data_IF_312073378671
#
_entry.id   IF_312073378671
#
_cell.length_a   1.000
_cell.length_b   1.000
_cell.length_c   1.000
_cell.angle_alpha   90.00
_cell.angle_beta   90.00
_cell.angle_gamma   90.00
#
_symmetry.space_group_name_H-M   'P 1'
#
loop_
_entity.id
_entity.type
_entity.pdbx_description
1 polymer ?
#
# COMPACT_ATOMS: atom_id res chain seq x y z
N UNK A 1 27.98 -18.75 -0.74
CA UNK A 1 28.14 -17.84 0.76
C UNK A 1 26.70 -17.66 0.72
N UNK A 2 25.80 -17.60 2.33
CA UNK A 2 24.24 -17.09 1.78
C UNK A 2 24.28 -15.98 2.25
N UNK A 3 23.45 -15.51 0.87
CA UNK A 3 23.12 -14.04 1.11
C UNK A 3 21.97 -13.66 1.95
N UNK A 4 22.81 -12.24 3.09
CA UNK A 4 21.81 -11.72 3.73
C UNK A 4 20.83 -10.62 3.85
N UNK A 5 19.57 -10.64 3.40
CA UNK A 5 18.50 -9.74 3.03
C UNK A 5 17.75 -9.21 3.92
N UNK A 6 17.80 -7.71 4.09
CA UNK A 6 16.97 -7.33 5.53
C UNK A 6 15.95 -6.89 4.60
N UNK A 7 14.59 -7.07 5.13
CA UNK A 7 13.76 -6.67 4.51
C UNK A 7 12.82 -5.78 5.73
N UNK A 8 12.55 -4.49 5.34
CA UNK A 8 12.03 -2.82 6.36
C UNK A 8 10.52 -3.22 6.02
N UNK A 9 9.41 -3.41 7.33
CA UNK A 9 8.43 -2.92 7.50
C UNK A 9 8.30 -1.95 8.79
N UNK A 10 7.08 -0.78 8.33
CA UNK A 10 7.12 0.53 9.09
C UNK A 10 5.36 0.38 9.47
N UNK A 11 4.38 -0.69 8.53
CA UNK A 11 3.56 -0.97 9.08
C UNK A 11 2.43 -1.93 8.93
N UNK A 12 1.25 -2.39 9.19
CA UNK A 12 0.86 -3.55 8.98
C UNK A 12 0.09 -3.69 7.80
N UNK A 13 -0.24 -2.70 7.24
CA UNK A 13 -0.80 -2.47 5.61
C UNK A 13 0.70 -3.22 4.84
N UNK A 14 1.71 -2.64 5.01
CA UNK A 14 3.04 -3.03 4.07
C UNK A 14 3.62 -4.44 4.62
N UNK A 15 3.32 -4.60 6.05
CA UNK A 15 3.91 -6.15 6.04
C UNK A 15 2.93 -7.28 5.35
N UNK A 16 1.36 -6.78 5.58
CA UNK A 16 0.84 -7.87 4.50
C UNK A 16 1.18 -7.84 2.82
N UNK A 17 1.52 -6.91 2.31
CA UNK A 17 2.05 -6.84 1.27
C UNK A 17 3.10 -8.01 0.67
N UNK A 18 3.71 -7.31 2.03
CA UNK A 18 5.59 -8.52 2.01
C UNK A 18 5.36 -9.20 2.35
N UNK A 19 4.55 -10.10 2.77
CA UNK A 19 4.51 -11.27 3.79
C UNK A 19 4.59 -12.52 2.56
N UNK A 20 4.25 -12.70 0.93
CA UNK A 20 4.50 -13.24 0.57
C UNK A 20 5.82 -13.71 0.31
N UNK A 21 6.43 -12.50 -0.23
CA UNK A 21 7.98 -12.28 0.19
C UNK A 21 8.97 -13.03 0.85
N UNK A 22 8.52 -12.66 1.96
CA UNK A 22 8.98 -13.11 3.27
C UNK A 22 9.36 -14.62 3.39
N UNK A 23 7.88 -15.02 3.20
CA UNK A 23 7.79 -16.53 2.81
C UNK A 23 9.00 -17.36 1.93
N UNK A 24 8.56 -16.75 0.95
CA UNK A 24 9.69 -17.16 -0.49
C UNK A 24 11.18 -16.88 -0.02
N UNK A 25 11.39 -15.69 0.55
CA UNK A 25 12.91 -15.54 0.86
C UNK A 25 13.68 -16.88 1.70
N UNK A 26 12.61 -17.29 3.53
CA UNK A 26 12.73 -18.22 4.53
C UNK A 26 12.93 -19.61 3.67
N UNK A 27 12.05 -20.09 2.03
CA UNK A 27 12.25 -21.17 1.28
C UNK A 27 13.44 -21.25 0.91
N UNK A 28 14.37 -20.16 0.39
CA UNK A 28 15.30 -20.16 0.05
C UNK A 28 16.66 -20.85 0.81
N UNK A 29 17.33 -21.72 0.79
CA UNK A 29 18.24 -22.23 1.02
C UNK A 29 19.82 -21.21 1.45
N UNK A 30 19.77 -20.33 0.21
CA UNK A 30 20.44 -19.66 -0.23
C UNK A 30 20.35 -17.82 0.68
N UNK A 31 19.51 -17.87 1.12
CA UNK A 31 19.40 -16.25 1.31
C UNK A 31 18.56 -16.39 2.97
N UNK A 32 19.58 -15.67 3.66
CA UNK A 32 19.51 -15.39 5.08
C UNK A 32 18.14 -14.44 5.40
N UNK A 33 17.12 -14.39 5.99
CA UNK A 33 16.33 -13.48 6.24
C UNK A 33 16.66 -12.53 7.14
N UNK A 34 16.11 -11.09 7.11
CA UNK A 34 16.74 -10.31 8.54
C UNK A 34 15.33 -9.55 8.23
N UNK A 35 14.48 -9.06 9.91
CA UNK A 35 13.33 -8.55 9.61
C UNK A 35 13.97 -7.23 10.41
N UNK A 36 14.25 -5.88 9.85
CA UNK A 36 14.08 -4.31 10.64
C UNK A 36 12.71 -3.77 10.46
N UNK A 37 11.72 -4.08 11.56
CA UNK A 37 10.39 -3.82 11.92
C UNK A 37 10.73 -2.10 12.45
N UNK A 38 9.62 -1.17 12.62
CA UNK A 38 9.68 0.06 12.89
C UNK A 38 8.27 0.94 12.68
N UNK A 39 7.94 2.29 12.69
CA UNK A 39 7.14 2.75 12.59
C UNK A 39 5.74 2.23 13.56
N UNK A 40 4.46 2.03 12.84
CA UNK A 40 3.35 2.33 13.43
C UNK A 40 3.18 0.64 14.10
N UNK A 41 4.15 -0.45 13.37
CA UNK A 41 4.11 -1.59 14.39
C UNK A 41 4.77 -1.64 15.70
N UNK A 42 5.14 -0.72 15.90
CA UNK A 42 5.67 -0.99 17.54
C UNK A 42 5.18 0.47 18.64
N UNK A 43 4.26 1.32 18.18
CA UNK A 43 2.90 2.36 18.73
C UNK A 43 1.82 1.32 19.01
N UNK A 44 1.69 1.74 20.71
CA UNK A 44 0.52 0.86 21.45
C UNK A 44 -1.15 1.61 20.67
N UNK A 45 -0.81 2.73 19.91
CA UNK A 45 -1.61 3.74 19.58
C UNK A 45 -2.58 2.42 18.35
N UNK A 46 -1.49 2.15 17.41
CA UNK A 46 -2.22 1.15 15.97
C UNK A 46 -1.98 0.02 16.63
N UNK A 47 -1.94 -0.78 17.92
CA UNK A 47 -1.35 -2.04 18.59
C UNK A 47 -0.84 -2.86 18.31
N UNK A 48 0.15 -2.80 18.16
CA UNK A 48 1.98 -3.24 18.42
C UNK A 48 1.73 -4.48 17.43
N UNK A 49 1.83 -4.02 16.23
CA UNK A 49 0.98 -5.45 15.30
C UNK A 49 2.39 -5.90 15.11
N UNK A 50 3.77 -5.49 15.36
CA UNK A 50 4.56 -6.80 15.34
C UNK A 50 4.42 -8.05 16.47
N UNK A 51 3.39 -8.06 16.76
CA UNK A 51 3.20 -9.43 17.59
C UNK A 51 2.69 -10.15 16.62
N UNK A 52 1.62 -9.75 15.40
CA UNK A 52 1.31 -10.13 14.05
C UNK A 52 2.71 -11.39 13.10
N UNK A 53 3.61 -10.07 12.99
CA UNK A 53 4.94 -11.14 12.43
C UNK A 53 5.06 -11.94 13.32
N UNK A 54 5.26 -12.04 14.83
CA UNK A 54 5.79 -12.96 15.38
C UNK A 54 4.71 -14.14 15.48
N UNK A 55 3.85 -13.50 15.43
CA UNK A 55 2.14 -14.92 15.36
C UNK A 55 2.50 -15.67 14.31
N UNK A 56 2.66 -15.19 13.07
CA UNK A 56 3.20 -15.50 11.95
C UNK A 56 4.21 -16.49 11.29
N UNK A 57 5.21 -16.68 12.77
CA UNK A 57 6.77 -17.67 12.76
C UNK A 57 7.86 -16.47 12.40
N UNK A 58 7.77 -15.27 11.86
CA UNK A 58 9.24 -14.53 11.66
C UNK A 58 9.63 -13.87 12.82
N UNK A 59 10.91 -13.94 12.41
CA UNK A 59 11.77 -13.18 13.94
C UNK A 59 12.15 -11.35 13.39
N UNK A 60 11.87 -10.61 14.30
CA UNK A 60 11.97 -9.34 14.18
C UNK A 60 13.24 -9.05 14.67
N UNK A 61 14.21 -9.24 14.11
CA UNK A 61 15.59 -8.82 13.82
C UNK A 61 16.16 -7.52 14.73
N UNK A 62 15.52 -6.26 14.80
CA UNK A 62 16.01 -5.11 15.23
C UNK A 62 14.11 -4.62 15.27
N UNK A 63 13.93 -3.71 16.34
CA UNK A 63 12.99 -3.34 16.36
C UNK A 63 13.71 -1.28 16.67
N UNK A 64 13.16 -0.54 16.10
CA UNK A 64 13.26 0.88 15.69
C UNK A 64 12.32 1.31 16.07
N UNK A 65 12.09 1.78 17.24
CA UNK A 65 11.15 2.89 17.77
C UNK A 65 11.43 4.59 17.41
N UNK A 66 10.57 5.33 16.19
CA UNK A 66 10.74 6.44 15.87
C UNK A 66 9.16 6.88 15.89
N UNK A 67 8.25 6.95 15.89
CA UNK A 67 6.43 7.37 16.29
C UNK A 67 6.71 8.43 17.10
N UNK A 68 6.16 9.60 17.28
CA UNK A 68 5.84 10.25 18.18
C UNK A 68 4.16 10.75 18.17
N UNK A 69 3.54 10.83 19.57
CA UNK A 69 2.05 10.64 19.39
C UNK A 69 1.37 11.72 19.18
N UNK A 70 1.92 12.51 17.61
CA UNK A 70 1.43 13.93 17.25
C UNK A 70 1.48 13.17 15.45
N UNK A 71 0.76 14.09 14.87
CA UNK A 71 0.28 13.51 13.30
C UNK A 71 0.89 14.64 12.84
N UNK A 72 1.14 16.24 13.57
CA UNK A 72 1.82 17.38 12.96
C UNK A 72 3.12 16.85 12.06
N UNK A 73 3.06 17.86 11.27
CA UNK A 73 4.19 17.96 10.36
C UNK A 73 5.76 18.05 10.91
N UNK A 74 5.73 18.82 12.12
CA UNK A 74 6.63 19.04 12.59
C UNK A 74 7.05 17.75 13.83
N UNK A 75 6.16 16.63 13.97
CA UNK A 75 6.01 15.55 14.78
C UNK A 75 6.93 14.65 13.95
N UNK A 76 5.96 14.58 12.63
CA UNK A 76 6.43 13.80 11.48
C UNK A 76 7.91 13.86 11.00
N UNK A 77 8.53 15.16 11.21
CA UNK A 77 9.65 15.22 10.58
C UNK A 77 10.96 15.19 11.92
N UNK A 78 10.12 14.71 13.32
CA UNK A 78 10.96 14.59 14.43
C UNK A 78 11.22 12.90 14.66
N UNK A 79 9.96 12.38 14.42
CA UNK A 79 10.00 11.19 13.90
C UNK A 79 11.00 10.74 12.93
N UNK A 80 10.85 11.30 11.82
CA UNK A 80 11.77 10.68 11.36
C UNK A 80 13.27 10.72 11.06
N UNK A 81 13.71 11.95 11.85
CA UNK A 81 14.81 12.54 12.88
C UNK A 81 15.40 11.03 13.83
N UNK A 82 14.48 10.40 14.60
CA UNK A 82 14.86 9.68 15.30
C UNK A 82 15.26 7.96 14.58
N UNK A 83 14.37 8.11 13.57
CA UNK A 83 14.17 6.97 12.65
C UNK A 83 15.72 6.55 12.18
N UNK A 84 16.11 8.01 11.68
CA UNK A 84 17.45 8.21 11.20
C UNK A 84 18.57 7.91 12.06
N UNK A 85 18.32 7.75 13.31
CA UNK A 85 19.52 7.13 14.42
C UNK A 85 19.10 6.07 14.32
N UNK A 86 18.27 5.61 14.43
CA UNK A 86 17.78 3.89 14.95
C UNK A 86 18.02 3.30 13.74
N UNK A 87 17.58 3.44 12.49
CA UNK A 87 18.18 2.92 11.61
C UNK A 87 19.58 2.58 10.96
N UNK A 88 20.41 3.88 11.23
CA UNK A 88 21.76 3.56 11.29
C UNK A 88 22.28 2.81 12.15
N UNK A 89 22.28 2.75 13.43
CA UNK A 89 22.72 1.59 14.45
C UNK A 89 21.91 0.09 13.52
N UNK A 90 20.88 -0.06 13.33
CA UNK A 90 20.36 -1.37 13.23
C UNK A 90 21.02 -2.19 12.01
N UNK A 91 21.11 -1.07 11.23
CA UNK A 91 21.76 -1.77 9.60
C UNK A 91 23.15 -1.92 10.03
N UNK A 92 24.07 -1.17 10.87
CA UNK A 92 25.56 -1.58 10.75
C UNK A 92 25.08 -2.89 12.20
N UNK A 93 24.24 -3.08 12.28
CA UNK A 93 24.31 -4.45 13.33
C UNK A 93 24.07 -5.90 12.45
N UNK A 94 22.95 -5.36 10.99
CA UNK A 94 22.63 -6.41 10.71
C UNK A 94 23.64 -6.93 9.27
N UNK A 95 24.25 -5.08 9.02
CA UNK A 95 24.85 -5.60 7.66
C UNK A 95 24.22 -6.40 6.62
N UNK A 96 23.40 -6.24 6.04
CA UNK A 96 22.79 -6.75 4.99
C UNK A 96 23.27 -7.00 3.72
N UNK A 97 23.31 -7.65 2.97
CA UNK A 97 23.75 -7.99 1.56
C UNK A 97 22.72 -6.75 0.81
N UNK A 98 21.52 -7.14 0.71
CA UNK A 98 20.62 -6.25 0.32
C UNK A 98 19.89 -5.70 1.20
N UNK A 99 19.54 -4.59 1.14
CA UNK A 99 17.99 -3.97 1.89
C UNK A 99 17.18 -3.97 1.23
N UNK A 100 15.77 -4.21 1.47
CA UNK A 100 14.38 -4.77 0.54
C UNK A 100 13.83 -3.41 1.58
N UNK A 101 12.83 -2.59 0.52
CA UNK A 101 11.88 -1.45 0.75
C UNK A 101 10.93 -1.55 0.05
N UNK A 102 9.53 -1.76 0.17
CA UNK A 102 8.55 -1.40 -0.01
C UNK A 102 7.62 0.38 0.01
N UNK A 103 7.18 0.65 -1.42
CA UNK A 103 6.76 1.89 -1.33
C UNK A 103 7.28 3.28 -0.98
N UNK A 104 6.96 4.29 -0.38
CA UNK A 104 6.88 5.63 -0.18
C UNK A 104 6.97 6.36 1.41
N UNK A 105 6.23 5.41 2.52
CA UNK A 105 6.19 6.29 3.48
C UNK A 105 7.68 6.94 4.25
N UNK A 106 7.07 7.73 4.75
CA UNK A 106 8.28 8.58 5.67
C UNK A 106 8.93 7.89 6.41
N UNK A 107 8.59 6.53 6.60
CA UNK A 107 9.25 6.05 7.79
C UNK A 107 10.73 5.20 6.40
N UNK A 108 9.70 4.54 5.41
CA UNK A 108 10.65 4.13 4.48
C UNK A 108 11.53 4.77 3.06
N UNK A 109 11.53 5.92 3.51
CA UNK A 109 12.08 7.04 3.46
C UNK A 109 13.37 7.59 4.20
N UNK A 110 13.04 7.40 5.40
CA UNK A 110 14.17 7.35 6.14
C UNK A 110 15.45 6.14 6.17
N UNK A 111 14.99 5.04 6.04
CA UNK A 111 15.24 4.11 6.34
C UNK A 111 15.65 3.59 5.06
N UNK A 112 15.83 4.03 3.51
CA UNK A 112 16.41 4.09 2.35
C UNK A 112 17.49 5.09 2.65
N UNK A 113 17.25 6.11 3.10
CA UNK A 113 18.20 7.43 3.68
C UNK A 113 19.54 7.03 4.17
N UNK A 114 19.38 5.84 5.02
CA UNK A 114 20.40 5.58 6.74
C UNK A 114 21.03 4.42 5.25
N UNK A 115 20.41 3.31 4.54
CA UNK A 115 21.17 2.36 4.05
C UNK A 115 21.93 3.23 2.65
N UNK A 116 22.24 3.92 2.02
CA UNK A 116 22.08 4.60 1.53
C UNK A 116 24.11 5.30 1.69
N UNK A 117 23.67 5.70 2.87
CA UNK A 117 24.86 6.44 3.82
C UNK A 117 25.80 5.68 4.33
N UNK A 118 24.91 4.43 5.08
CA UNK A 118 25.55 2.50 5.10
C UNK A 118 26.60 2.03 4.21
N UNK A 119 26.09 2.68 2.94
CA UNK A 119 26.53 2.11 1.88
C UNK A 119 25.83 0.43 1.01
N UNK A 120 24.60 0.41 1.86
CA UNK A 120 23.65 -1.06 1.63
C UNK A 120 23.23 -0.99 0.66
N UNK A 121 23.27 -1.84 -0.83
CA UNK A 121 22.31 -1.53 -1.65
C UNK A 121 20.84 -1.95 -1.25
N UNK A 122 20.27 -1.01 -1.79
CA UNK A 122 18.78 -1.01 -1.90
C UNK A 122 18.00 -1.75 -2.86
N UNK A 123 17.00 -2.36 -2.79
CA UNK A 123 15.92 -3.22 -3.57
C UNK A 123 14.76 -2.31 -3.44
N UNK A 124 13.97 -1.59 -4.33
CA UNK A 124 13.30 -0.88 -3.75
C UNK A 124 11.91 -1.72 -4.82
N UNK A 125 10.37 -1.99 -4.16
CA UNK A 125 9.26 -2.31 -4.76
C UNK A 125 8.11 -1.39 -5.11
N UNK A 126 7.68 -1.56 -5.87
CA UNK A 126 6.71 -0.35 -6.02
C UNK A 126 7.17 1.27 -6.23
N UNK A 127 8.21 0.67 -7.47
CA UNK A 127 8.78 2.48 -7.83
C UNK A 127 8.26 3.02 -8.57
N UNK A 128 7.76 4.58 -8.75
CA UNK A 128 7.91 4.49 -10.56
C UNK A 128 6.27 4.56 -10.36
N UNK A 129 5.26 4.42 -9.42
CA UNK A 129 3.99 4.82 -9.28
C UNK A 129 3.90 6.23 -8.57
N UNK A 130 2.64 6.37 -8.96
CA UNK A 130 2.16 8.10 -8.62
C UNK A 130 1.68 8.26 -7.73
N UNK A 131 1.22 9.11 -6.53
CA UNK A 131 0.20 8.96 -5.68
C UNK A 131 0.25 11.09 -5.95
N UNK A 132 -0.41 11.28 -6.61
CA UNK A 132 -0.89 13.11 -6.68
C UNK A 132 -1.36 13.77 -5.75
N UNK A 133 -0.81 14.71 -5.45
CA UNK A 133 -1.12 15.35 -4.27
C UNK A 133 -0.58 15.20 -2.73
N UNK A 134 0.26 14.04 -2.41
CA UNK A 134 0.70 13.45 -1.59
C UNK A 134 2.23 13.55 -1.38
N UNK A 135 2.58 13.77 -0.47
CA UNK A 135 4.57 14.31 0.30
C UNK A 135 4.86 12.42 -0.28
N UNK A 136 4.00 11.43 -0.16
CA UNK A 136 4.89 10.29 -0.43
C UNK A 136 5.10 9.56 -1.67
N UNK A 137 4.21 10.39 -3.01
CA UNK A 137 4.78 10.87 -4.12
C UNK A 137 6.55 11.17 -4.07
N UNK A 138 6.94 11.95 -3.88
CA UNK A 138 8.40 12.84 -4.05
C UNK A 138 9.12 11.67 -3.28
N UNK A 139 8.96 10.96 -2.00
CA UNK A 139 9.24 10.28 -0.99
C UNK A 139 10.01 8.96 -1.89
N UNK A 140 8.44 8.34 -2.91
CA UNK A 140 8.57 7.12 -3.90
C UNK A 140 9.86 7.41 -4.53
N UNK A 141 9.93 8.65 -5.53
CA UNK A 141 10.81 8.53 -6.39
C UNK A 141 12.35 9.22 -5.79
N UNK A 142 12.34 9.80 -4.22
CA UNK A 142 13.78 10.05 -3.86
C UNK A 142 13.76 8.67 -3.52
N UNK A 143 13.29 7.59 -3.09
CA UNK A 143 13.86 5.97 -2.32
C UNK A 143 14.21 5.28 -4.03
N UNK A 144 13.54 5.56 -4.96
CA UNK A 144 13.86 4.65 -6.45
C UNK A 144 14.89 5.23 -6.28
N UNK A 145 15.55 6.46 -6.98
CA UNK A 145 16.60 7.00 -7.17
C UNK A 145 17.67 6.68 -6.01
N UNK A 146 17.79 6.74 -4.77
CA UNK A 146 18.93 6.11 -3.86
C UNK A 146 19.06 4.63 -3.84
N UNK A 147 17.64 3.80 -4.85
CA UNK A 147 18.12 2.13 -4.82
C UNK A 147 18.96 1.55 -6.00
N UNK A 148 19.10 0.52 -5.59
CA UNK A 148 20.32 0.02 -6.97
C UNK A 148 19.35 -1.09 -7.63
N UNK A 149 18.00 -1.93 -6.80
CA UNK A 149 17.07 -2.47 -8.11
C UNK A 149 15.81 -1.93 -7.82
N UNK A 150 15.00 -2.09 -8.86
CA UNK A 150 13.87 -1.57 -8.82
C UNK A 150 12.53 -2.71 -9.27
N UNK A 151 11.98 -2.87 -8.48
CA UNK A 151 10.70 -4.05 -9.06
C UNK A 151 9.48 -3.23 -9.22
N UNK A 152 8.92 -3.02 -10.25
CA UNK A 152 7.67 -2.09 -10.45
C UNK A 152 6.68 -3.13 -10.94
N UNK A 153 5.43 -2.54 -10.91
CA UNK A 153 3.64 -3.07 -11.10
C UNK A 153 3.71 -3.12 -12.74
N UNK A 154 4.17 -2.04 -13.36
CA UNK A 154 3.59 -2.20 -14.67
C UNK A 154 4.74 -1.67 -15.67
N UNK A 155 4.43 -1.85 -16.92
CA UNK A 155 5.10 -1.29 -17.98
C UNK A 155 5.39 0.25 -18.68
N UNK A 156 4.47 0.99 -17.91
CA UNK A 156 4.52 2.25 -17.46
C UNK A 156 5.34 3.13 -16.41
N UNK A 157 5.31 2.66 -15.13
CA UNK A 157 6.10 2.51 -14.31
C UNK A 157 7.64 2.30 -14.58
N UNK A 158 7.82 0.66 -14.98
CA UNK A 158 9.39 0.62 -15.30
C UNK A 158 9.74 1.93 -16.73
N UNK A 159 8.95 2.60 -17.21
CA UNK A 159 9.49 3.95 -18.18
C UNK A 159 9.67 4.66 -17.61
N UNK A 160 9.04 4.96 -16.45
CA UNK A 160 8.86 6.34 -15.62
C UNK A 160 10.42 6.07 -14.30
N UNK A 161 10.84 4.84 -13.98
CA UNK A 161 12.15 4.45 -13.53
C UNK A 161 13.58 4.79 -14.55
N UNK A 162 13.14 4.76 -15.76
CA UNK A 162 14.23 4.71 -16.69
C UNK A 162 14.25 6.55 -16.52
N UNK A 163 12.69 7.13 -17.00
CA UNK A 163 12.97 8.38 -16.85
C UNK A 163 13.46 9.48 -15.87
N UNK A 164 13.78 8.76 -14.60
CA UNK A 164 14.60 9.06 -13.54
C UNK A 164 16.29 8.89 -13.49
N UNK A 165 16.59 7.97 -14.73
CA UNK A 165 18.04 8.14 -14.96
C UNK A 165 18.25 7.03 -14.33
N UNK A 166 17.15 5.68 -13.75
CA UNK A 166 17.81 4.21 -13.35
C UNK A 166 18.05 3.70 -14.77
N UNK A 167 19.35 2.46 -14.69
CA UNK A 167 19.63 1.59 -15.98
C UNK A 167 18.32 0.77 -16.01
N UNK A 168 17.81 0.32 -17.43
CA UNK A 168 16.93 -0.53 -17.61
C UNK A 168 17.11 -1.85 -17.06
N UNK A 169 18.38 -2.61 -17.26
CA UNK A 169 19.08 -3.69 -16.69
C UNK A 169 18.49 -4.04 -15.16
N UNK A 170 18.54 -3.11 -14.42
CA UNK A 170 18.38 -3.08 -13.13
C UNK A 170 16.70 -2.86 -12.65
N UNK A 171 15.78 -2.68 -13.71
CA UNK A 171 14.60 -2.70 -13.74
C UNK A 171 13.61 -3.60 -13.80
N UNK A 172 13.02 -4.85 -13.23
CA UNK A 172 12.20 -5.37 -13.19
C UNK A 172 10.43 -5.43 -13.90
N UNK A 173 9.97 -5.83 -14.32
CA UNK A 173 7.97 -5.49 -14.14
C UNK A 173 8.15 -6.83 -13.69
N UNK A 174 7.69 -7.46 -12.65
CA UNK A 174 6.92 -8.44 -12.21
C UNK A 174 5.51 -8.33 -11.38
N UNK A 175 4.84 -7.66 -11.86
CA UNK A 175 3.40 -6.90 -10.90
C UNK A 175 3.40 -6.96 -9.37
N UNK A 176 2.30 -6.46 -9.02
CA UNK A 176 2.03 -6.22 -7.94
C UNK A 176 2.14 -7.50 -6.79
N UNK A 177 2.85 -7.39 -6.09
CA UNK A 177 3.45 -8.57 -4.68
C UNK A 177 1.98 -9.02 -4.34
N UNK A 178 1.30 -8.09 -4.02
CA UNK A 178 -0.06 -8.92 -3.28
C UNK A 178 -0.61 -9.80 -3.89
N UNK A 179 -1.00 -9.31 -5.09
CA UNK A 179 -1.73 -9.74 -6.46
C UNK A 179 -2.02 -11.07 -6.34
N UNK A 180 -0.46 -11.80 -6.75
CA UNK A 180 -0.41 -13.13 -6.56
C UNK A 180 -1.06 -13.89 -5.16
N UNK A 181 -0.64 -13.69 -4.00
CA UNK A 181 -1.21 -14.24 -2.72
C UNK A 181 -2.38 -14.21 -2.48
N UNK A 182 -2.98 -12.80 -2.84
CA UNK A 182 -4.68 -12.69 -2.69
C UNK A 182 -5.60 -13.83 -3.32
N UNK A 183 -4.58 -14.36 -4.49
CA UNK A 183 -5.24 -15.00 -5.27
C UNK A 183 -5.15 -16.42 -4.61
N UNK A 184 -4.04 -16.80 -3.68
CA UNK A 184 -4.23 -17.88 -2.92
C UNK A 184 -5.03 -18.10 -2.04
N UNK A 185 -5.91 -17.33 -1.65
CA UNK A 185 -6.38 -16.93 -0.22
C UNK A 185 -7.81 -17.52 -0.57
N UNK A 186 -8.18 -18.89 0.28
CA UNK A 186 -9.45 -19.22 0.20
C UNK A 186 -10.48 -18.43 1.03
N UNK A 187 -11.41 -17.31 0.41
CA UNK A 187 -12.12 -16.64 1.01
C UNK A 187 -13.04 -17.39 2.46
N UNK A 188 -13.33 -16.50 3.18
CA UNK A 188 -14.60 -17.09 4.65
C UNK A 188 -15.83 -17.31 3.54
N UNK A 189 -16.54 -18.19 3.92
CA UNK A 189 -18.18 -17.85 3.67
C UNK A 189 -18.69 -16.56 4.39
N UNK A 190 -20.03 -16.50 3.56
CA UNK A 190 -20.48 -14.79 4.06
C UNK A 190 -20.73 -14.99 5.43
N UNK A 191 -21.75 -15.84 5.88
CA UNK A 191 -21.72 -16.57 7.43
C UNK A 191 -20.78 -16.32 8.40
N UNK A 192 -19.58 -16.95 7.92
CA UNK A 192 -18.26 -16.80 8.84
C UNK A 192 -18.12 -15.38 8.58
N UNK A 193 -18.07 -14.39 7.59
CA UNK A 193 -17.25 -13.06 7.59
C UNK A 193 -18.06 -12.32 8.14
N UNK A 194 -19.59 -12.23 8.20
CA UNK A 194 -20.61 -11.04 8.69
C UNK A 194 -20.57 -11.77 10.56
N UNK A 195 -20.37 -12.86 10.74
CA UNK A 195 -19.83 -13.57 12.26
C UNK A 195 -18.20 -13.06 12.76
N UNK A 196 -17.46 -13.07 11.94
CA UNK A 196 -15.99 -11.88 12.71
C UNK A 196 -16.22 -10.49 12.50
N UNK A 197 -17.06 -9.68 11.57
CA UNK A 197 -16.72 -8.36 11.64
C UNK A 197 -18.12 -8.18 11.89
N UNK A 198 -18.86 -8.80 12.88
CA UNK A 198 -20.06 -8.60 13.69
C UNK A 198 -21.08 -7.58 12.46
N UNK A 199 -21.19 -7.66 11.63
CA UNK A 199 -21.74 -7.03 10.49
C UNK A 199 -22.38 -7.69 9.66
N UNK A 200 -23.55 -7.70 9.32
CA UNK A 200 -24.72 -8.52 7.99
C UNK A 200 -24.57 -8.13 6.72
N UNK A 201 -23.91 -8.52 5.62
CA UNK A 201 -24.14 -8.25 4.35
C UNK A 201 -25.32 -8.24 3.61
N UNK A 202 -25.42 -7.21 2.96
CA UNK A 202 -26.53 -6.84 2.08
C UNK A 202 -26.14 -6.80 0.86
N UNK A 203 -26.84 -6.93 -0.43
CA UNK A 203 -27.02 -6.87 -1.79
C UNK A 203 -26.37 -5.67 -2.24
N UNK A 204 -26.30 -4.41 -1.73
CA UNK A 204 -25.73 -3.27 -1.65
C UNK A 204 -25.01 -2.79 -0.59
N UNK A 205 -24.33 -4.27 -0.84
CA UNK A 205 -22.90 -3.67 0.15
C UNK A 205 -21.63 -2.85 -0.31
N UNK A 206 -21.14 -1.87 0.47
CA UNK A 206 -19.67 -1.18 0.10
C UNK A 206 -18.81 -0.79 1.18
N UNK A 207 -17.44 -1.43 -0.12
CA UNK A 207 -16.16 -0.79 1.57
C UNK A 207 -16.00 0.71 0.91
N UNK A 208 -15.46 1.42 2.08
CA UNK A 208 -14.82 2.70 1.82
C UNK A 208 -13.86 2.76 2.68
N UNK A 209 -12.71 3.01 1.74
CA UNK A 209 -11.20 3.68 2.00
C UNK A 209 -11.40 5.14 1.41
N UNK A 210 -10.74 5.93 2.58
CA UNK A 210 -10.44 7.25 2.23
C UNK A 210 -9.66 7.69 3.40
N UNK A 211 -8.12 8.25 2.35
CA UNK A 211 -7.02 8.88 3.00
C UNK A 211 -6.88 10.55 2.50
N UNK A 212 -6.42 10.76 3.30
CA UNK A 212 -6.03 12.46 3.07
C UNK A 212 -5.27 12.95 1.82
N UNK A 213 -5.12 14.21 1.36
CA UNK A 213 -4.39 14.62 0.44
C UNK A 213 -3.02 15.47 1.27
N UNK A 214 -2.27 14.76 1.24
CA UNK A 214 -1.75 15.07 3.00
C UNK A 214 -0.84 16.80 2.45
N UNK A 215 -0.70 17.19 0.98
CA UNK A 215 -0.39 18.30 0.37
C UNK A 215 -1.79 19.65 0.23
N UNK A 216 -2.69 18.97 0.30
CA UNK A 216 -3.82 20.41 0.63
C UNK A 216 -4.41 20.69 2.03
N UNK A 217 -3.74 21.81 2.28
CA UNK A 217 -4.24 21.52 3.45
C UNK A 217 -6.00 22.07 4.16
N UNK A 218 -6.17 21.29 4.87
CA UNK A 218 -7.56 20.83 5.69
C UNK A 218 -8.95 20.85 5.13
N UNK A 219 -8.73 20.26 3.66
CA UNK A 219 -9.81 20.09 2.83
C UNK A 219 -10.27 18.45 3.39
N UNK A 220 -9.20 17.56 4.39
CA UNK A 220 -9.55 16.21 3.69
C UNK A 220 -11.22 15.98 4.78
N UNK A 221 -11.62 16.76 5.77
CA UNK A 221 -12.99 16.87 6.58
C UNK A 221 -14.02 17.14 5.59
N UNK A 222 -13.12 18.31 4.75
CA UNK A 222 -14.73 18.65 3.75
C UNK A 222 -14.72 17.33 2.50
N UNK A 223 -14.07 16.62 2.01
CA UNK A 223 -14.18 15.68 1.19
C UNK A 223 -14.54 14.53 1.39
N UNK A 224 -14.34 14.07 2.81
CA UNK A 224 -14.92 13.54 2.92
C UNK A 224 -16.77 13.38 3.49
N UNK A 225 -16.46 14.75 3.98
CA UNK A 225 -18.21 14.75 4.59
C UNK A 225 -19.33 15.04 3.25
N UNK A 226 -18.58 15.31 2.00
CA UNK A 226 -19.18 14.97 0.76
C UNK A 226 -19.54 13.81 0.46
N UNK A 227 -18.43 12.73 0.67
CA UNK A 227 -18.55 11.45 0.31
C UNK A 227 -19.68 10.84 1.35
N UNK A 228 -19.93 11.19 2.24
CA UNK A 228 -20.76 10.35 3.62
C UNK A 228 -22.44 11.34 3.10
N UNK A 229 -22.13 12.34 2.56
CA UNK A 229 -23.51 12.82 2.41
C UNK A 229 -24.34 12.05 0.55
N UNK A 230 -23.15 11.68 0.15
CA UNK A 230 -23.42 11.83 -1.20
C UNK A 230 -23.87 9.89 -0.94
N UNK A 231 -23.39 8.87 0.12
CA UNK A 231 -23.60 8.06 0.81
C UNK A 231 -25.50 8.47 1.18
N UNK A 232 -25.46 8.88 1.92
CA UNK A 232 -26.87 9.05 2.68
C UNK A 232 -28.09 9.69 1.00
N UNK A 233 -27.71 10.06 0.45
CA UNK A 233 -28.72 10.82 -0.71
C UNK A 233 -28.69 9.22 -1.33
N UNK A 234 -28.02 8.50 -1.70
CA UNK A 234 -28.57 7.35 -2.46
C UNK A 234 -29.31 6.62 -1.60
N UNK A 235 -29.28 6.29 -0.25
CA UNK A 235 -29.96 5.31 0.85
C UNK A 235 -29.65 3.99 0.61
N UNK A 236 -30.18 2.83 1.60
CA UNK A 236 -30.33 1.66 1.39
C UNK A 236 -29.06 0.76 1.24
N UNK A 237 -27.84 1.46 1.36
CA UNK A 237 -26.80 1.23 1.30
C UNK A 237 -26.13 0.44 2.93
N UNK A 238 -25.32 -0.35 2.98
CA UNK A 238 -24.58 -0.98 3.98
C UNK A 238 -22.99 -0.53 3.23
N UNK A 239 -22.63 -0.17 4.51
CA UNK A 239 -21.17 0.24 4.42
C UNK A 239 -20.26 -0.16 5.70
N UNK A 240 -18.82 -0.40 4.86
CA UNK A 240 -18.18 -1.09 5.69
C UNK A 240 -17.20 0.41 5.41
N UNK A 241 -16.26 0.38 6.68
CA UNK A 241 -15.47 1.58 6.73
C UNK A 241 -14.12 0.61 6.99
N UNK A 242 -13.02 1.04 6.09
CA UNK A 242 -11.80 1.27 6.88
C UNK A 242 -10.72 2.32 6.96
N UNK A 243 -10.68 2.71 8.62
CA UNK A 243 -9.84 3.97 8.69
C UNK A 243 -8.36 4.11 8.27
N UNK A 244 -8.10 5.50 8.66
CA UNK A 244 -6.84 5.88 7.91
C UNK A 244 -5.24 5.41 8.51
N UNK A 245 -4.65 5.62 7.82
CA UNK A 245 -3.12 5.40 8.77
C UNK A 245 -2.74 6.55 9.93
N UNK A 246 -1.42 6.61 10.07
CA UNK A 246 -0.89 7.49 10.52
C UNK A 246 -0.48 9.23 10.01
N UNK A 247 -0.96 9.44 8.77
CA UNK A 247 -1.01 10.57 7.76
C UNK A 247 -1.17 11.85 8.49
N UNK A 248 -1.27 12.74 8.36
CA UNK A 248 -1.44 14.05 8.39
C UNK A 248 -2.94 14.33 8.13
N UNK A 249 -3.59 15.14 8.90
CA UNK A 249 -5.05 15.01 9.06
C UNK A 249 -6.09 13.63 8.98
N UNK A 250 -5.16 12.65 9.17
CA UNK A 250 -5.87 11.23 9.19
C UNK A 250 -7.42 11.39 10.21
N UNK A 251 -6.62 11.95 11.60
CA UNK A 251 -7.91 11.78 12.69
C UNK A 251 -9.39 12.36 12.54
N UNK A 252 -9.67 13.44 11.82
CA UNK A 252 -10.11 14.20 11.40
C UNK A 252 -11.39 13.08 10.68
N UNK A 253 -10.66 12.40 9.66
CA UNK A 253 -11.52 11.46 8.62
C UNK A 253 -12.14 10.46 10.31
N UNK A 254 -10.90 9.86 10.81
CA UNK A 254 -11.10 8.94 11.65
C UNK A 254 -12.54 9.19 12.83
N UNK A 255 -12.65 10.34 13.28
CA UNK A 255 -13.59 11.15 14.17
C UNK A 255 -14.80 11.20 13.12
N UNK A 256 -14.76 11.08 12.00
CA UNK A 256 -16.55 11.33 10.85
C UNK A 256 -16.60 9.84 10.80
N UNK A 257 -16.03 9.17 10.42
CA UNK A 257 -16.38 7.37 10.32
C UNK A 257 -16.98 7.32 11.98
N UNK A 258 -16.17 7.48 13.10
CA UNK A 258 -17.10 7.54 14.01
C UNK A 258 -18.76 7.70 14.75
N UNK A 259 -18.08 9.05 14.37
CA UNK A 259 -19.48 9.92 14.29
C UNK A 259 -20.19 8.97 13.37
N UNK A 260 -20.11 9.02 11.94
CA UNK A 260 -21.10 8.49 11.20
C UNK A 260 -22.05 7.07 11.85
N UNK A 261 -20.73 6.28 12.25
CA UNK A 261 -21.33 5.16 12.48
C UNK A 261 -21.96 4.92 13.58
N UNK A 262 -21.94 5.90 14.49
CA UNK A 262 -22.88 5.70 15.67
C UNK A 262 -24.20 6.25 15.40
N UNK A 263 -24.33 7.19 14.43
CA UNK A 263 -25.59 7.34 14.27
C UNK A 263 -26.15 6.50 13.16
N UNK A 264 -25.58 5.69 12.22
CA UNK A 264 -26.16 4.57 11.62
C UNK A 264 -26.04 3.43 11.74
N UNK A 265 -25.81 2.96 12.97
CA UNK A 265 -25.16 1.51 13.71
C UNK A 265 -26.16 0.20 13.08
N UNK A 266 -27.13 0.10 12.61
CA UNK A 266 -27.97 -0.44 11.80
C UNK A 266 -26.75 -1.20 10.26
N UNK A 267 -26.14 0.07 9.80
CA UNK A 267 -26.16 -0.06 8.17
C UNK A 267 -24.97 0.23 8.28
N UNK A 268 -23.64 0.45 8.98
CA UNK A 268 -22.76 0.58 9.31
C UNK A 268 -21.67 -0.10 9.89
N UNK A 269 -20.20 -0.12 9.85
CA UNK A 269 -19.22 -0.69 10.31
C UNK A 269 -17.90 0.05 10.12
N UNK A 270 -17.13 0.05 11.14
CA UNK A 270 -16.10 0.81 11.20
C UNK A 270 -14.86 -0.44 11.69
N UNK A 271 -13.75 0.08 10.87
CA UNK A 271 -12.53 -1.33 11.30
C UNK A 271 -11.27 -0.16 11.27
N UNK A 272 -10.22 -0.18 12.77
CA UNK A 272 -8.96 0.04 12.03
C UNK A 272 -8.18 -0.98 10.76
N UNK A 273 -8.56 -1.96 10.82
CA UNK A 273 -8.34 -3.04 9.73
C UNK A 273 -8.75 -4.20 9.66
N UNK A 274 -9.26 -4.53 9.03
CA UNK A 274 -10.12 -5.75 8.41
C UNK A 274 -9.04 -7.16 8.81
N UNK A 275 -8.06 -7.14 8.41
CA UNK A 275 -6.38 -7.77 8.24
C UNK A 275 -7.07 -8.66 6.76
N UNK A 276 -6.03 -8.95 6.11
CA UNK A 276 -6.02 -9.63 4.81
C UNK A 276 -7.21 -10.61 4.95
N UNK A 277 -6.84 -11.41 5.47
CA UNK A 277 -8.48 -12.79 5.45
C UNK A 277 -9.44 -12.07 5.20
N UNK A 278 -10.28 -11.13 6.19
CA UNK A 278 -11.41 -10.37 6.18
C UNK A 278 -11.52 -9.77 4.89
N UNK A 279 -10.66 -8.62 4.79
CA UNK A 279 -10.51 -7.71 3.52
C UNK A 279 -10.52 -8.64 2.25
N UNK A 280 -9.81 -9.83 1.71
CA UNK A 280 -10.22 -10.39 0.78
C UNK A 280 -11.42 -11.15 0.98
N UNK A 281 -12.36 -11.42 1.77
CA UNK A 281 -13.40 -12.29 1.59
C UNK A 281 -14.44 -11.21 2.08
N UNK A 282 -14.25 -10.08 2.24
CA UNK A 282 -15.12 -8.84 2.12
C UNK A 282 -15.17 -8.22 0.31
N UNK A 283 -14.06 -8.42 0.12
CA UNK A 283 -13.88 -8.28 -1.74
C UNK A 283 -15.33 -8.92 -2.88
N UNK A 284 -14.85 -10.27 -2.30
CA UNK A 284 -15.96 -11.56 -2.27
C UNK A 284 -17.64 -11.25 -2.16
N UNK A 285 -17.92 -10.34 -1.78
CA UNK A 285 -19.23 -10.16 -1.07
C UNK A 285 -19.84 -9.25 -1.27
N UNK A 286 -19.46 -7.48 -1.34
CA UNK A 286 -19.75 -6.25 -1.76
C UNK A 286 -19.56 -6.36 -2.71
N UNK A 287 -20.53 -5.40 -3.21
CA UNK A 287 -21.20 -4.57 -4.70
C UNK A 287 -20.10 -3.43 -5.27
N UNK A 288 -19.26 -2.74 -4.88
CA UNK A 288 -17.99 -1.92 -5.16
C UNK A 288 -17.63 -1.31 -3.70
N UNK A 289 -16.38 -0.53 -3.95
CA UNK A 289 -15.15 -0.22 -3.16
C UNK A 289 -15.10 1.74 -3.91
N UNK A 290 -15.23 2.05 -2.84
CA UNK A 290 -15.53 3.57 -2.65
C UNK A 290 -14.43 4.10 -1.90
N UNK A 291 -13.63 5.27 -2.47
CA UNK A 291 -12.84 5.78 -1.68
C UNK A 291 -11.28 6.53 -2.75
N UNK A 292 -10.61 6.40 -2.09
CA UNK A 292 -9.34 7.19 -3.27
C UNK A 292 -7.76 6.08 -2.22
N UNK A 293 -8.13 5.20 -2.21
CA UNK A 293 -7.24 4.10 -1.66
C UNK A 293 -6.61 3.63 -2.62
N UNK A 294 -5.38 3.37 -2.96
CA UNK A 294 -4.61 2.11 -3.98
C UNK A 294 -4.93 0.95 -4.29
N UNK A 295 -5.74 0.74 -2.87
CA UNK A 295 -6.07 -0.83 -3.29
C UNK A 295 -7.23 -1.07 -4.19
N UNK A 296 -8.20 -0.16 -4.26
CA UNK A 296 -9.53 0.11 -4.73
C UNK A 296 -8.83 0.00 -6.57
N UNK A 297 -7.52 0.29 -6.50
CA UNK A 297 -6.65 0.81 -8.01
C UNK A 297 -5.90 -1.21 -8.29
N UNK A 298 -5.43 -1.79 -8.17
CA UNK A 298 -4.47 -2.85 -7.45
C UNK A 298 -5.08 -3.68 -7.31
N UNK A 299 -5.89 -3.62 -6.24
CA UNK A 299 -6.30 -5.23 -5.62
C UNK A 299 -7.61 -5.81 -5.97
N UNK A 300 -9.02 -4.45 -6.34
CA UNK A 300 -10.01 -4.85 -6.48
C UNK A 300 -10.30 -5.45 -8.24
N UNK A 301 -8.82 -5.32 -8.96
CA UNK A 301 -9.54 -5.99 -10.47
C UNK A 301 -9.34 -7.57 -10.16
N UNK A 302 -8.46 -7.91 -9.38
CA UNK A 302 -8.24 -9.11 -9.22
C UNK A 302 -9.43 -10.39 -8.72
N UNK A 303 -10.17 -9.23 -8.20
CA UNK A 303 -11.88 -9.71 -7.93
C UNK A 303 -12.81 -9.38 -8.39
N UNK A 304 -12.48 -8.26 -9.74
CA UNK A 304 -13.63 -7.67 -10.98
C UNK A 304 -14.77 -7.31 -9.92
N UNK A 305 -14.48 -6.34 -8.66
CA UNK A 305 -15.49 -5.69 -7.63
C UNK A 305 -14.77 -4.23 -8.29
N UNK A 306 -16.43 -3.74 -8.87
CA UNK A 306 -16.22 -2.30 -9.26
C UNK A 306 -15.73 -1.24 -8.18
N UNK A 307 -14.88 0.01 -8.51
CA UNK A 307 -14.50 0.97 -7.88
C UNK A 307 -14.76 2.07 -8.06
N UNK A 308 -15.01 2.92 -7.28
CA UNK A 308 -15.24 4.79 -7.30
C UNK A 308 -13.97 5.19 -6.75
N UNK A 309 -13.10 5.53 -7.13
CA UNK A 309 -11.95 6.57 -7.13
C UNK A 309 -12.14 7.87 -7.06
N UNK A 310 -12.20 8.79 -5.65
CA UNK A 310 -12.81 9.82 -5.50
C UNK A 310 -11.85 11.04 -5.68
N UNK A 311 -11.84 11.80 -6.56
CA UNK A 311 -10.22 13.05 -6.71
C UNK A 311 -9.07 12.21 -7.29
N UNK A 312 -8.24 13.16 -7.45
CA UNK A 312 -7.16 12.87 -8.03
C UNK A 312 -5.81 12.24 -7.56
N UNK A 313 -6.20 12.05 -6.55
CA UNK A 313 -4.84 11.42 -5.85
C UNK A 313 -4.37 10.08 -6.24
N UNK A 314 -5.02 9.24 -6.69
CA UNK A 314 -4.60 8.25 -7.77
C UNK A 314 -4.60 8.64 -9.12
N UNK A 315 -4.31 9.74 -9.45
CA UNK A 315 -4.11 10.46 -10.73
C UNK A 315 -2.62 10.12 -11.31
N UNK A 316 -2.96 9.53 -12.78
CA UNK A 316 -1.77 8.93 -13.31
C UNK A 316 -1.39 7.66 -12.74
N UNK A 317 -1.94 6.82 -11.86
CA UNK A 317 -1.90 5.37 -11.75
C UNK A 317 -2.60 4.25 -12.79
N UNK A 318 -2.15 3.89 -13.34
CA UNK A 318 -2.87 2.62 -14.54
C UNK A 318 -4.15 2.31 -14.02
N UNK A 319 -5.44 2.46 -14.59
CA UNK A 319 -6.71 1.86 -13.89
C UNK A 319 -6.97 0.62 -14.86
N UNK A 320 -7.69 -0.35 -14.29
CA UNK A 320 -8.74 -1.49 -15.16
C UNK A 320 -9.94 -1.00 -15.44
N UNK A 321 -10.37 -1.00 -16.33
CA UNK A 321 -11.96 -0.90 -16.17
C UNK A 321 -13.02 -0.68 -15.27
N UNK A 322 -12.14 -1.64 -13.70
CA UNK A 322 -13.31 -1.60 -13.01
C UNK A 322 -13.26 -0.22 -11.70
N UNK A 323 -12.56 0.68 -12.55
CA UNK A 323 -12.32 2.21 -11.86
C UNK A 323 -12.91 3.06 -12.70
N UNK A 324 -13.98 3.50 -11.71
CA UNK A 324 -14.40 4.79 -12.23
C UNK A 324 -13.83 5.90 -11.63
N UNK A 325 -13.29 7.01 -11.83
CA UNK A 325 -12.54 8.55 -11.23
C UNK A 325 -13.57 9.04 -11.55
N UNK A 326 -14.13 10.31 -9.78
CA UNK A 326 -15.19 11.48 -10.15
C UNK A 326 -14.76 12.21 -8.94
N UNK A 327 -15.28 13.61 -9.27
CA UNK A 327 -14.54 14.66 -8.72
C UNK A 327 -15.11 14.48 -6.94
N UNK A 328 -14.47 15.37 -6.15
CA UNK A 328 -14.96 15.50 -4.56
C UNK A 328 -16.12 15.96 -4.38
N UNK A 329 -17.35 15.79 -5.25
CA UNK A 329 -18.48 17.05 -4.93
C UNK A 329 -19.97 15.55 -5.14
N UNK A 330 -20.48 15.78 -4.19
CA UNK A 330 -21.99 14.63 -3.57
C UNK A 330 -22.80 14.54 -4.61
N UNK A 331 -22.77 14.96 -5.80
CA UNK A 331 -23.31 15.11 -6.97
C UNK A 331 -22.64 14.10 -8.02
N UNK A 332 -21.01 14.06 -7.88
CA UNK A 332 -20.37 13.56 -9.14
C UNK A 332 -20.41 12.01 -8.13
N UNK A 333 -19.93 11.73 -6.96
CA UNK A 333 -19.59 10.66 -5.78
C UNK A 333 -21.24 9.87 -6.05
N UNK A 334 -22.57 10.14 -6.05
CA UNK A 334 -23.91 9.26 -5.90
C UNK A 334 -23.46 9.36 -7.02
N UNK A 335 -23.30 9.71 -8.43
CA UNK A 335 -23.59 9.25 -10.02
C UNK A 335 -22.61 8.36 -10.46
N UNK A 336 -21.34 8.17 -10.08
CA UNK A 336 -20.06 7.37 -9.93
C UNK A 336 -20.53 6.24 -9.24
N UNK A 337 -21.03 6.13 -7.60
CA UNK A 337 -21.31 4.93 -6.97
C UNK A 337 -22.55 4.74 -7.88
N UNK A 338 -23.99 4.89 -8.23
CA UNK A 338 -24.74 4.46 -8.88
C UNK A 338 -24.82 3.79 -9.88
N UNK A 339 -23.83 4.51 -10.85
CA UNK A 339 -22.93 3.95 -12.06
C UNK A 339 -22.69 2.35 -11.83
N UNK A 340 -21.52 2.18 -10.80
CA UNK A 340 -20.77 0.67 -10.62
C UNK A 340 -21.79 0.14 -10.10
N UNK A 341 -22.61 0.26 -9.44
CA UNK A 341 -23.72 -0.05 -8.75
C UNK A 341 -24.73 -0.90 -9.49
N UNK A 342 -24.74 -0.58 -11.01
CA UNK A 342 -25.53 -0.82 -12.00
C UNK A 342 -25.00 -2.56 -12.38
N UNK A 343 -26.04 -3.38 -13.31
CA UNK A 343 -26.21 -4.63 -14.19
C UNK A 343 -25.15 -4.58 -15.02
N UNK A 344 -25.15 -3.19 -16.00
CA UNK A 344 -24.31 -2.55 -16.72
C UNK A 344 -22.90 -2.81 -16.53
N UNK A 345 -23.16 -1.99 -15.90
CA UNK A 345 -21.38 -2.17 -14.99
C UNK A 345 -20.36 -3.20 -15.23
N UNK A 346 -21.27 -4.03 -14.00
CA UNK A 346 -21.03 -5.51 -13.57
C UNK A 346 -20.51 -6.35 -14.63
N UNK A 347 -21.83 -5.85 -15.68
CA UNK A 347 -21.18 -7.14 -16.87
C UNK A 347 -20.08 -6.75 -17.68
N UNK A 348 -20.23 -5.10 -18.28
CA UNK A 348 -18.74 -5.21 -18.63
C UNK A 348 -17.64 -4.47 -18.05
N UNK A 349 -17.54 -5.32 -16.70
CA UNK A 349 -15.64 -6.17 -16.54
C UNK A 349 -15.47 -7.31 -16.39
N UNK A 350 -16.78 -8.46 -16.63
CA UNK A 350 -16.58 -9.61 -16.44
C UNK A 350 -15.52 -10.23 -17.04
N UNK A 351 -14.64 -9.48 -18.41
CA UNK A 351 -13.70 -10.52 -19.07
C UNK A 351 -12.52 -9.58 -18.59
N UNK A 352 -12.41 -8.56 -18.16
CA UNK A 352 -11.24 -7.89 -17.73
C UNK A 352 -10.04 -8.33 -16.99
N UNK A 353 -9.00 -8.03 -17.58
CA UNK A 353 -7.71 -8.43 -16.87
C UNK A 353 -6.95 -7.43 -16.16
N UNK A 354 -6.55 -7.91 -14.61
CA UNK A 354 -5.53 -6.63 -13.70
C UNK A 354 -4.48 -6.63 -14.39
N UNK A 355 -3.77 -5.09 -14.92
CA UNK A 355 -2.80 -4.47 -15.06
C UNK A 355 -1.43 -4.79 -14.57
N UNK A 356 -1.83 -5.20 -13.11
CA UNK A 356 -0.82 -5.58 -12.03
C UNK A 356 -0.64 -6.85 -11.85
N UNK A 357 -1.20 -7.79 -12.55
CA UNK A 357 -0.89 -9.30 -12.46
C UNK A 357 -0.05 -9.71 -13.80
N UNK A 358 0.86 -10.12 -13.23
CA UNK A 358 2.09 -11.02 -14.02
C UNK A 358 2.27 -12.19 -13.19
N UNK A 359 1.75 -12.52 -12.10
CA UNK A 359 1.70 -13.91 -11.80
C UNK A 359 3.36 -14.28 -11.24
N UNK A 360 3.56 -15.07 -9.93
CA UNK A 360 4.49 -15.43 -8.95
C UNK A 360 5.50 -13.85 -8.91
N UNK A 361 4.91 -13.11 -8.39
CA UNK A 361 5.68 -11.49 -8.28
C UNK A 361 6.66 -12.04 -7.14
N UNK A 362 6.25 -12.49 -5.91
CA UNK A 362 7.43 -12.55 -5.10
C UNK A 362 8.46 -13.77 -5.20
N UNK A 363 8.22 -14.44 -6.08
CA UNK A 363 9.32 -15.46 -6.47
C UNK A 363 9.68 -15.24 -7.45
N UNK A 364 9.70 -14.24 -8.34
CA UNK A 364 10.55 -13.41 -9.42
C UNK A 364 11.38 -12.74 -8.67
N UNK A 365 11.08 -12.02 -7.71
CA UNK A 365 12.09 -10.91 -7.05
C UNK A 365 12.95 -11.55 -6.21
N UNK A 366 12.31 -12.94 -5.09
CA UNK A 366 13.54 -13.52 -4.55
C UNK A 366 14.85 -14.05 -5.58
N UNK A 367 13.69 -14.65 -6.46
CA UNK A 367 15.06 -15.50 -7.61
C UNK A 367 15.95 -14.46 -8.26
N UNK A 368 15.24 -12.95 -8.35
CA UNK A 368 16.21 -11.98 -9.07
C UNK A 368 17.31 -11.52 -7.94
N UNK A 369 16.65 -11.29 -6.91
CA UNK A 369 17.81 -10.63 -5.11
C UNK A 369 18.70 -11.84 -5.09
N UNK A 370 18.41 -13.24 -5.10
CA UNK A 370 19.53 -14.17 -5.47
C UNK A 370 20.39 -14.63 -6.18
N UNK A 371 19.87 -14.10 -7.31
CA UNK A 371 20.96 -14.31 -8.55
C UNK A 371 21.77 -12.67 -9.18
N UNK A 372 21.08 -11.80 -8.81
CA UNK A 372 21.39 -10.63 -9.40
C UNK A 372 22.97 -10.49 -8.90
N UNK A 373 23.95 -10.27 -9.78
CA UNK A 373 25.35 -10.32 -9.26
C UNK A 373 26.00 -8.61 -8.31
N UNK A 374 25.67 -8.58 -7.41
CA UNK A 374 26.20 -7.33 -6.62
C UNK A 374 27.25 -6.96 -6.78
N UNK A 375 27.32 -5.80 -7.81
CA UNK A 375 28.47 -4.65 -7.40
C UNK A 375 29.31 -4.59 -6.71
N UNK A 376 30.91 -4.34 -6.06
CA UNK A 376 31.76 -4.23 -5.51
C UNK A 376 30.91 -3.06 -4.66
N UNK A 377 30.79 -2.06 -5.58
CA UNK A 377 30.53 -1.14 -4.82
C UNK A 377 28.68 -0.45 -4.88
N UNK A 378 28.21 0.59 -4.30
CA UNK A 378 26.82 1.26 -4.31
C UNK A 378 27.08 1.98 -5.44
N UNK A 379 28.41 2.73 -6.08
CA UNK A 379 28.18 3.30 -7.23
C UNK A 379 27.67 3.20 -8.60
N UNK A 380 26.43 4.18 -8.74
CA UNK A 380 25.27 3.87 -10.19
C UNK A 380 25.51 5.22 -10.85
N UNK A 381 25.54 4.75 -12.04
CA UNK A 381 26.23 5.78 -13.39
C UNK A 381 24.65 6.67 -13.39
N UNK A 382 24.23 7.40 -14.17
CA UNK A 382 22.88 7.59 -14.58
C UNK A 382 22.52 7.81 -15.83
N UNK A 383 21.35 7.00 -15.69
CA UNK A 383 21.22 6.59 -17.31
C UNK A 383 20.36 7.70 -18.56
N UNK A 384 20.96 8.28 -19.11
CA UNK A 384 20.57 9.24 -20.08
C UNK A 384 20.13 8.86 -21.03
N UNK A 385 18.16 9.22 -21.03
CA UNK A 385 17.74 8.46 -22.42
C UNK A 385 17.82 9.34 -23.16
N UNK A 386 18.30 8.97 -24.53
CA UNK A 386 18.42 9.41 -26.01
C UNK A 386 17.47 10.29 -26.16
N UNK A 387 17.77 11.46 -26.85
CA UNK A 387 16.29 12.27 -27.15
C UNK A 387 15.04 11.89 -28.40
N UNK A 388 15.17 10.10 -28.73
CA UNK A 388 14.51 9.78 -29.79
C UNK A 388 13.05 8.92 -29.23
N UNK A 389 13.73 9.01 -27.55
CA UNK A 389 12.70 8.36 -26.56
C UNK A 389 11.44 9.41 -25.70
N UNK A 390 12.05 10.64 -26.36
CA UNK A 390 11.19 11.77 -25.49
C UNK A 390 10.51 12.62 -26.96
#
# INVERSE_FOLDING_TARGET
MVRKICVFTGGRAEYGLLKPLLDEIVISHSLELKLLVSGMHLSSEFGLTYKNIEDDGFVCDEKVEMILSSDTAVSICKSMGLGMIGFSEALERIKPDIFVILGDRFESMVAATAALVCRIPVAHIQGGELTFGAIDDQFRHAITKMSLLHFVTTDEYKKRVIQLGEAPDRIFNFGAINVDAMKKIQPLSKSELEKQINFSLGPRTILVTFHPVTLENGTSGNYFSQLLKAIDEIGCLKVIFTKTNADTDGRIINDLIDLYVERNPKNTVAFTSLGQMKYISTLHYISAVVGNSSSGIIETPTFKVPTVNIGDREKGRVLASNVITCKQSIKAIRSAIEKVLSGEFKDSIKDMINPYDRGETAKNIVKTIREYELPITTKKEFYDVSSTLL
#
